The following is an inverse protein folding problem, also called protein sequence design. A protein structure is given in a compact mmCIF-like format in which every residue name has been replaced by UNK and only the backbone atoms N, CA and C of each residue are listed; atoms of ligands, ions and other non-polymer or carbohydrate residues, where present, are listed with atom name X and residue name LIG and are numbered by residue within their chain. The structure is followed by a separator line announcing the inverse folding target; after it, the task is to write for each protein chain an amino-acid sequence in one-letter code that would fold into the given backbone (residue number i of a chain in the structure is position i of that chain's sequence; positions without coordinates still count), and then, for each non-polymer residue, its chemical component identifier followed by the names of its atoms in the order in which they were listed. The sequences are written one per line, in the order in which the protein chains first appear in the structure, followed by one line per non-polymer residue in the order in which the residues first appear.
data_IF_008226079490
#
_entry.id   IF_008226079490
#
_cell.length_a   1.000
_cell.length_b   1.000
_cell.length_c   1.000
_cell.angle_alpha   90.00
_cell.angle_beta   90.00
_cell.angle_gamma   90.00
#
_symmetry.space_group_name_H-M   'P 1'
#
loop_
_entity.id
_entity.type
_entity.pdbx_description
1 polymer ?
#
# COMPACT_ATOMS: atom_id res chain seq x y z
N UNK A 1 -5.74 6.66 -6.56
CA UNK A 1 -7.29 6.86 -7.11
C UNK A 1 -7.07 8.09 -7.91
N UNK A 2 -8.41 8.03 -8.55
CA UNK A 2 -8.42 9.18 -9.79
C UNK A 2 -9.01 10.28 -8.59
N UNK A 3 -8.42 11.88 -9.02
CA UNK A 3 -9.21 12.61 -8.00
C UNK A 3 -10.56 12.72 -8.31
N UNK A 4 -10.88 12.67 -9.15
CA UNK A 4 -12.76 12.58 -9.53
C UNK A 4 -13.08 11.59 -8.16
N UNK A 5 -13.23 10.13 -8.76
CA UNK A 5 -13.11 9.61 -7.52
C UNK A 5 -12.95 9.47 -6.07
N UNK A 6 -11.97 10.61 -5.75
CA UNK A 6 -11.94 10.88 -4.68
C UNK A 6 -13.17 11.78 -4.49
N UNK A 7 -13.35 12.55 -5.04
CA UNK A 7 -14.89 13.79 -4.82
C UNK A 7 -16.08 12.99 -4.90
N UNK A 8 -16.53 11.98 -5.61
CA UNK A 8 -17.81 11.26 -5.60
C UNK A 8 -17.36 10.43 -4.59
N UNK A 9 -17.11 9.53 -4.00
CA UNK A 9 -16.72 9.07 -2.70
C UNK A 9 -17.00 10.01 -1.34
N UNK A 10 -16.42 10.80 -1.75
CA UNK A 10 -16.61 12.44 -0.32
C UNK A 10 -18.00 12.95 -0.31
N UNK A 11 -18.62 12.81 -1.82
CA UNK A 11 -20.01 13.38 -1.32
C UNK A 11 -21.08 12.52 -0.99
N UNK A 12 -20.88 11.35 -1.70
CA UNK A 12 -21.72 10.12 -1.33
C UNK A 12 -21.66 9.97 -0.03
N UNK A 13 -20.62 10.09 0.88
CA UNK A 13 -20.21 9.84 1.91
C UNK A 13 -20.99 11.29 3.18
N UNK A 14 -20.96 12.14 2.51
CA UNK A 14 -20.98 13.20 2.99
C UNK A 14 -19.53 13.25 3.84
N UNK A 15 -18.76 13.48 3.45
CA UNK A 15 -17.25 13.57 4.45
C UNK A 15 -17.00 14.82 3.84
N UNK A 16 -16.33 15.84 4.40
CA UNK A 16 -15.44 16.70 4.18
C UNK A 16 -13.77 16.57 4.04
N UNK A 17 -13.56 17.02 2.79
CA UNK A 17 -12.06 16.59 2.64
C UNK A 17 -11.36 17.98 2.68
N UNK A 18 -10.31 18.26 3.35
CA UNK A 18 -9.10 19.62 3.03
C UNK A 18 -8.82 20.06 1.78
N UNK A 19 -9.01 21.49 2.17
CA UNK A 19 -9.15 21.93 0.63
C UNK A 19 -7.74 21.48 0.06
N UNK A 20 -6.98 21.36 -0.04
CA UNK A 20 -6.01 20.33 -0.73
C UNK A 20 -5.97 19.59 -1.32
N UNK A 21 -7.17 18.74 -1.32
CA UNK A 21 -7.66 17.61 -1.78
C UNK A 21 -8.56 17.62 -3.37
N UNK A 22 -9.29 19.34 -3.11
CA UNK A 22 -10.50 19.06 -3.74
C UNK A 22 -9.55 20.00 -4.46
N UNK A 23 -8.88 21.19 -4.67
CA UNK A 23 -7.81 21.91 -5.49
C UNK A 23 -6.61 21.96 -5.36
N UNK A 24 -5.77 21.04 -6.22
CA UNK A 24 -4.49 20.52 -5.83
C UNK A 24 -3.42 21.69 -6.21
N UNK A 25 -4.04 22.61 -6.71
CA UNK A 25 -3.00 23.98 -7.60
C UNK A 25 -2.43 24.65 -6.43
N UNK A 26 -2.88 24.78 -5.21
CA UNK A 26 -1.95 25.40 -3.80
C UNK A 26 -1.30 24.13 -3.23
N UNK A 27 -1.35 22.75 -3.19
CA UNK A 27 -0.59 22.14 -2.67
C UNK A 27 0.83 21.56 -2.57
N UNK A 28 1.92 22.75 -2.38
CA UNK A 28 3.62 22.44 -2.44
C UNK A 28 3.71 21.10 -1.19
N UNK A 29 4.12 20.04 -1.06
CA UNK A 29 4.57 19.42 -0.27
C UNK A 29 6.12 19.34 -0.26
N UNK A 30 6.77 19.56 0.67
CA UNK A 30 8.27 19.27 0.99
C UNK A 30 8.13 17.82 1.59
N UNK A 31 8.15 17.07 1.12
CA UNK A 31 8.22 15.79 1.99
C UNK A 31 9.37 15.13 2.85
N UNK A 32 10.12 16.12 2.57
CA UNK A 32 11.66 15.55 3.12
C UNK A 32 11.68 16.55 4.21
N UNK A 33 11.04 17.60 4.70
CA UNK A 33 10.67 18.33 5.39
C UNK A 33 10.14 17.68 6.83
N UNK A 34 10.37 17.73 8.16
CA UNK A 34 9.11 16.88 9.07
C UNK A 34 7.75 17.71 8.85
N UNK A 35 8.17 18.68 8.66
CA UNK A 35 6.36 19.69 8.46
C UNK A 35 5.92 19.12 7.06
N UNK A 36 6.32 19.13 6.30
CA UNK A 36 5.92 18.89 4.96
C UNK A 36 5.41 17.66 5.10
N UNK A 37 6.26 15.97 5.24
CA UNK A 37 6.08 14.89 5.66
C UNK A 37 4.24 14.84 6.51
N UNK A 38 4.54 15.44 7.62
CA UNK A 38 3.29 15.23 8.36
C UNK A 38 1.80 15.77 7.60
N UNK A 39 2.16 16.70 6.97
CA UNK A 39 0.95 17.66 6.27
C UNK A 39 0.76 16.66 4.70
N UNK A 40 1.29 15.57 4.09
CA UNK A 40 1.34 14.87 3.53
C UNK A 40 0.81 13.98 4.06
N UNK A 41 0.97 12.70 5.23
CA UNK A 41 0.06 12.27 5.82
C UNK A 41 -1.02 12.73 6.06
N UNK A 42 -1.43 13.48 6.27
CA UNK A 42 -2.83 13.95 6.62
C UNK A 42 -3.55 13.97 5.70
N UNK A 43 -3.26 14.33 4.44
CA UNK A 43 -3.74 14.80 3.47
C UNK A 43 -4.20 12.89 2.44
N UNK A 44 -2.46 12.10 2.97
CA UNK A 44 -3.09 10.30 2.58
C UNK A 44 -3.91 10.10 3.15
N UNK A 45 -4.28 10.07 4.54
CA UNK A 45 -5.01 9.88 5.84
C UNK A 45 -6.57 9.97 4.89
N UNK A 46 -6.83 11.37 5.24
CA UNK A 46 -8.49 12.13 4.40
C UNK A 46 -8.59 11.42 3.27
N UNK A 47 -7.59 11.30 2.62
CA UNK A 47 -7.73 10.20 0.87
C UNK A 47 -8.25 9.05 1.01
N UNK A 48 -7.26 8.58 1.93
CA UNK A 48 -7.59 6.90 2.49
C UNK A 48 -9.20 6.58 3.11
N UNK A 49 -9.66 7.37 3.40
CA UNK A 49 -10.46 7.27 4.31
C UNK A 49 -11.97 7.31 3.46
N UNK A 50 -11.88 7.61 2.58
CA UNK A 50 -12.96 7.52 1.27
C UNK A 50 -13.45 6.12 1.02
N UNK A 51 -12.53 5.28 1.27
CA UNK A 51 -12.62 3.91 0.66
C UNK A 51 -13.45 3.55 2.26
N UNK A 52 -14.88 2.98 2.07
CA UNK A 52 -15.62 3.01 3.22
C UNK A 52 -15.73 1.42 3.41
N UNK A 53 -15.98 0.53 2.09
CA UNK A 53 -16.26 -0.72 2.24
C UNK A 53 -16.04 -1.32 1.14
N UNK A 54 -16.34 -2.74 0.69
CA UNK A 54 -16.02 -3.51 -0.21
C UNK A 54 -16.48 -2.87 -1.41
N UNK A 55 -17.56 -1.93 -1.80
CA UNK A 55 -17.45 -1.39 -3.27
C UNK A 55 -16.42 -0.65 -3.66
N UNK A 56 -15.89 0.33 -2.64
CA UNK A 56 -14.61 1.16 -2.90
C UNK A 56 -13.73 0.56 -3.25
N UNK A 57 -13.50 -0.48 -2.45
CA UNK A 57 -11.95 -1.16 -3.11
C UNK A 57 -11.97 -2.16 -4.41
N UNK A 58 -13.08 -2.39 -4.66
CA UNK A 58 -13.25 -3.25 -6.03
C UNK A 58 -13.66 -2.43 -6.81
N UNK A 59 -14.40 -1.17 -6.93
CA UNK A 59 -14.04 0.55 -8.10
C UNK A 59 -12.67 0.62 -7.96
N UNK A 60 -11.74 0.82 -7.01
CA UNK A 60 -10.60 1.56 -7.26
C UNK A 60 -9.56 0.63 -7.85
N UNK A 61 -9.59 -0.50 -7.54
CA UNK A 61 -8.90 -1.60 -7.94
C UNK A 61 -9.22 -1.98 -9.53
N UNK A 62 -10.34 -2.00 -10.00
CA UNK A 62 -10.90 -1.71 -11.27
C UNK A 62 -10.40 -0.79 -12.50
N UNK A 63 -10.15 0.56 -11.27
CA UNK A 63 -9.73 2.12 -11.76
C UNK A 63 -8.45 2.04 -12.44
N UNK A 64 -7.40 1.25 -11.35
CA UNK A 64 -6.43 1.10 -11.61
C UNK A 64 -5.91 0.65 -12.77
N UNK A 65 -6.32 -1.20 -12.73
CA UNK A 65 -6.39 -2.00 -14.06
C UNK A 65 -7.05 -1.21 -15.14
N UNK A 66 -7.85 -0.39 -15.35
CA UNK A 66 -8.09 0.63 -16.80
C UNK A 66 -7.06 1.32 -17.24
N UNK A 67 -6.70 2.72 -16.03
CA UNK A 67 -5.87 3.35 -15.97
C UNK A 67 -4.23 2.97 -16.21
N UNK A 68 -3.96 1.32 -15.75
CA UNK A 68 -2.92 0.74 -16.17
C UNK A 68 -2.67 0.39 -18.12
N UNK A 69 -4.06 -0.17 -18.50
CA UNK A 69 -4.33 -0.37 -19.83
C UNK A 69 -4.43 1.06 -20.51
N UNK A 70 -4.70 1.68 -20.31
CA UNK A 70 -4.51 3.23 -20.69
C UNK A 70 -3.20 3.94 -20.94
N UNK A 71 -2.42 3.68 -20.03
CA UNK A 71 -1.11 3.82 -19.74
C UNK A 71 -0.25 3.36 -21.20
N UNK A 72 -0.86 1.84 -20.96
CA UNK A 72 -0.21 0.58 -22.00
C UNK A 72 0.70 -0.28 -21.67
N UNK A 73 0.50 -0.61 -20.20
CA UNK A 73 0.91 -1.51 -19.26
C UNK A 73 0.40 -3.06 -19.33
N UNK A 74 0.73 -3.41 -19.12
CA UNK A 74 0.29 -5.42 -19.24
C UNK A 74 0.02 -6.02 -18.27
N UNK A 75 1.18 -4.94 -17.17
CA UNK A 75 1.25 -5.90 -15.60
C UNK A 75 1.21 -4.71 -14.79
N UNK A 76 0.61 -4.96 -13.62
CA UNK A 76 0.96 -4.25 -12.13
C UNK A 76 1.08 -5.04 -10.99
N UNK A 77 2.03 -4.54 -10.15
CA UNK A 77 1.89 -4.93 -8.81
C UNK A 77 1.30 -3.83 -7.60
N UNK A 78 0.39 -3.99 -7.16
CA UNK A 78 0.20 -2.90 -6.38
C UNK A 78 0.53 -3.03 -5.11
N UNK A 79 1.20 -2.21 -4.40
CA UNK A 79 1.16 -2.31 -2.92
C UNK A 79 -0.14 -2.04 -2.07
N UNK A 80 -0.70 -2.85 -1.09
CA UNK A 80 -1.69 -2.18 -0.03
C UNK A 80 -1.02 -2.67 1.11
N UNK A 81 -1.36 -1.86 2.55
CA UNK A 81 -1.19 -1.84 3.53
C UNK A 81 -2.92 -2.50 4.11
N UNK A 82 -3.41 -3.73 4.29
CA UNK A 82 -4.30 -4.14 4.85
C UNK A 82 -4.85 -3.50 6.25
N UNK A 83 -4.01 -3.18 7.02
CA UNK A 83 -4.46 -2.77 8.23
C UNK A 83 -5.29 -1.49 8.63
N UNK A 84 -4.92 -0.88 7.96
CA UNK A 84 -6.29 0.84 7.75
C UNK A 84 -7.22 0.29 7.41
N UNK A 85 -7.60 -0.81 6.67
CA UNK A 85 -9.11 -1.20 6.41
C UNK A 85 -9.26 -2.64 6.65
N UNK A 86 -8.75 -3.01 7.81
CA UNK A 86 -9.17 -4.36 8.34
C UNK A 86 -10.37 -4.66 9.58
N UNK A 87 -10.63 -3.44 10.30
CA UNK A 87 -11.33 -3.01 11.05
C UNK A 87 -12.67 -3.23 10.55
N UNK A 88 -12.74 -2.50 9.49
CA UNK A 88 -14.44 -2.06 8.60
C UNK A 88 -14.62 -3.59 7.24
N UNK A 89 -13.20 -4.12 7.06
CA UNK A 89 -13.24 -5.11 5.94
C UNK A 89 -13.31 -6.49 6.71
N UNK A 90 -13.71 -6.64 7.55
CA UNK A 90 -13.99 -8.40 8.53
C UNK A 90 -11.95 -8.96 8.90
N UNK A 91 -11.09 -7.94 9.10
CA UNK A 91 -10.05 -8.23 9.47
C UNK A 91 -9.22 -8.02 8.06
N UNK A 92 -7.89 -8.68 8.73
CA UNK A 92 -6.52 -8.89 7.92
C UNK A 92 -6.89 -9.87 6.36
N UNK A 93 -6.94 -10.98 6.84
CA UNK A 93 -7.20 -12.02 6.01
C UNK A 93 -8.25 -11.73 5.17
N UNK A 94 -9.33 -11.01 5.16
CA UNK A 94 -10.83 -10.48 4.33
C UNK A 94 -10.53 -9.68 3.80
N UNK A 95 -9.60 -8.49 3.92
CA UNK A 95 -9.47 -7.61 2.99
C UNK A 95 -8.19 -7.74 2.40
N UNK A 96 -7.42 -8.94 2.43
CA UNK A 96 -6.58 -9.71 1.51
C UNK A 96 -7.67 -10.26 0.36
N UNK A 97 -8.40 -10.94 0.74
CA UNK A 97 -9.06 -11.95 -0.06
C UNK A 97 -9.94 -10.79 -0.82
N UNK A 98 -10.56 -9.81 -0.40
CA UNK A 98 -11.31 -8.61 -1.11
C UNK A 98 -10.69 -7.89 -2.33
N UNK A 99 -9.53 -8.25 -1.96
CA UNK A 99 -8.73 -7.14 -3.13
C UNK A 99 -7.79 -8.29 -4.23
N UNK A 100 -7.57 -9.79 -3.79
CA UNK A 100 -7.37 -10.11 -4.59
C UNK A 100 -8.77 -10.92 -5.37
N UNK A 101 -9.76 -11.03 -5.25
CA UNK A 101 -11.22 -10.79 -5.89
C UNK A 101 -11.29 -9.99 -6.40
N UNK A 102 -11.40 -8.79 -6.51
CA UNK A 102 -11.25 -7.36 -7.40
C UNK A 102 -10.07 -7.27 -8.30
N UNK A 103 -8.83 -7.52 -7.91
CA UNK A 103 -7.70 -7.68 -8.97
C UNK A 103 -8.04 -8.89 -10.13
N UNK A 104 -8.28 -9.84 -9.91
CA UNK A 104 -8.80 -11.22 -10.63
C UNK A 104 -10.07 -10.44 -11.68
N UNK A 105 -11.21 -10.23 -10.92
CA UNK A 105 -11.95 -9.66 -11.23
C UNK A 105 -11.37 -8.11 -12.84
N UNK A 106 -11.13 -7.23 -12.21
CA UNK A 106 -10.08 -6.22 -13.47
C UNK A 106 -9.68 -6.87 -14.29
N UNK A 107 -8.55 -7.82 -13.91
CA UNK A 107 -7.96 -8.13 -14.67
C UNK A 107 -8.57 -8.57 -16.14
N UNK A 108 -9.45 -9.54 -15.50
CA UNK A 108 -10.24 -10.32 -16.62
C UNK A 108 -11.11 -9.07 -17.69
N UNK A 109 -11.39 -8.10 -17.16
CA UNK A 109 -12.12 -6.90 -17.09
C UNK A 109 -11.08 -6.37 -18.39
N UNK A 110 -9.70 -5.99 -18.34
CA UNK A 110 -8.57 -4.91 -19.16
C UNK A 110 -7.83 -5.62 -19.82
N UNK A 111 -7.62 -6.87 -19.37
CA UNK A 111 -6.43 -7.39 -20.01
C UNK A 111 -4.84 -7.32 -18.74
N UNK A 112 -5.09 -6.29 -18.29
CA UNK A 112 -4.03 -6.39 -17.32
C UNK A 112 -3.57 -7.35 -16.77
N UNK A 113 -2.59 -7.86 -16.46
CA UNK A 113 -2.11 -8.82 -15.38
C UNK A 113 -2.26 -7.94 -13.79
N UNK A 114 -2.35 -8.53 -13.00
CA UNK A 114 -2.22 -7.58 -11.57
C UNK A 114 -1.87 -8.66 -10.45
N UNK A 115 -0.96 -8.47 -9.53
CA UNK A 115 -0.64 -9.45 -8.22
C UNK A 115 -0.98 -7.90 -7.17
N UNK A 116 -0.55 -8.93 -5.87
CA UNK A 116 -0.50 -7.73 -4.57
C UNK A 116 0.75 -8.20 -4.16
N UNK A 117 1.40 -6.88 -3.50
CA UNK A 117 2.46 -6.80 -2.55
C UNK A 117 1.83 -6.11 -1.15
N UNK A 118 2.14 -7.39 -0.11
CA UNK A 118 1.07 -6.95 1.39
C UNK A 118 2.27 -5.98 1.95
N UNK A 119 2.25 -5.09 2.25
CA UNK A 119 2.97 -3.76 3.39
C UNK A 119 2.91 -3.91 4.20
N UNK A 120 3.49 -3.76 5.58
CA UNK A 120 3.90 -3.16 6.70
C UNK A 120 3.97 -1.54 6.93
N UNK A 121 3.47 -1.29 8.20
CA UNK A 121 4.00 0.23 8.02
C UNK A 121 4.79 0.34 9.29
N UNK A 122 5.90 1.04 8.99
CA UNK A 122 6.91 0.82 9.62
C UNK A 122 6.67 1.84 10.98
N UNK A 123 5.68 2.74 10.87
CA UNK A 123 4.97 3.27 12.29
C UNK A 123 4.66 3.06 13.55
N UNK A 124 4.21 1.57 12.95
CA UNK A 124 3.43 0.36 13.66
C UNK A 124 4.59 -0.82 14.52
N UNK A 125 3.67 -1.26 15.18
CA UNK A 125 5.00 -1.99 15.99
C UNK A 125 5.56 -3.23 15.49
N UNK A 126 6.69 -3.78 15.16
CA UNK A 126 7.28 -4.68 14.66
C UNK A 126 6.48 -6.15 14.12
N UNK A 127 5.44 -6.06 15.72
CA UNK A 127 4.85 -7.63 15.77
C UNK A 127 3.80 -7.51 14.30
N UNK A 128 3.19 -6.35 14.47
CA UNK A 128 1.81 -6.31 13.57
C UNK A 128 2.64 -6.79 12.17
N UNK A 129 3.48 -6.28 11.68
CA UNK A 129 4.38 -6.63 10.55
C UNK A 129 4.49 -8.24 10.19
N UNK A 130 5.21 -9.02 12.10
CA UNK A 130 4.86 -10.06 11.68
C UNK A 130 3.64 -11.00 11.22
N UNK A 131 2.68 -10.49 12.26
CA UNK A 131 0.92 -10.68 11.82
C UNK A 131 0.57 -10.77 9.97
N UNK A 132 1.14 -9.10 9.78
CA UNK A 132 0.84 -8.84 8.07
C UNK A 132 1.86 -10.30 7.37
N UNK A 133 2.93 -10.65 7.58
CA UNK A 133 3.70 -11.36 6.98
C UNK A 133 3.25 -12.97 6.86
N UNK A 134 2.77 -12.69 7.95
CA UNK A 134 1.81 -14.18 7.92
C UNK A 134 0.69 -14.55 7.58
N UNK A 135 0.15 -13.38 7.30
CA UNK A 135 -1.74 -13.49 6.32
C UNK A 135 -0.89 -13.51 5.10
N UNK A 136 0.32 -12.53 4.70
CA UNK A 136 0.61 -13.01 3.32
C UNK A 136 1.19 -14.20 2.97
N UNK A 137 1.77 -15.22 3.48
CA UNK A 137 2.42 -16.34 3.38
C UNK A 137 1.12 -16.86 3.20
N UNK A 138 -0.27 -16.97 3.65
CA UNK A 138 -1.49 -17.81 3.30
C UNK A 138 -1.84 -17.50 2.01
N UNK A 139 -1.57 -16.47 1.26
CA UNK A 139 -1.60 -16.28 -0.02
C UNK A 139 -0.42 -15.98 -0.89
N UNK A 140 0.41 -16.75 -0.66
CA UNK A 140 1.62 -16.72 -1.90
C UNK A 140 1.26 -17.82 -3.21
N UNK A 141 1.59 -17.58 -4.34
CA UNK A 141 0.97 -18.32 -5.15
C UNK A 141 -0.28 -17.95 -5.51
N UNK A 142 -1.48 -17.11 -4.53
CA UNK A 142 -2.77 -16.67 -4.97
C UNK A 142 -2.94 -15.82 -5.20
N UNK A 143 -1.91 -14.71 -6.01
CA UNK A 143 -1.94 -13.25 -6.58
C UNK A 143 -1.20 -12.50 -5.39
N UNK A 144 -0.91 -13.22 -3.72
CA UNK A 144 0.19 -12.10 -3.46
C UNK A 144 1.57 -12.77 -3.77
N UNK A 145 2.45 -11.89 -4.20
CA UNK A 145 4.02 -12.00 -4.55
C UNK A 145 5.03 -11.52 -3.86
N UNK A 146 4.44 -10.37 -3.03
CA UNK A 146 5.47 -9.96 -2.22
C UNK A 146 5.15 -9.41 -1.18
N UNK A 147 6.18 -9.00 -0.03
CA UNK A 147 5.92 -8.25 1.08
C UNK A 147 6.83 -7.05 1.11
N UNK A 148 6.13 -5.75 1.70
CA UNK A 148 6.82 -4.56 1.67
C UNK A 148 6.87 -4.14 3.04
N UNK A 149 7.60 -2.62 3.00
CA UNK A 149 7.55 -2.07 3.94
C UNK A 149 7.78 -0.63 3.61
N UNK A 150 6.76 0.20 4.03
CA UNK A 150 6.02 1.59 3.89
C UNK A 150 6.37 2.76 5.01
N UNK A 151 5.64 3.90 4.76
CA UNK A 151 5.27 4.79 5.62
C UNK A 151 6.47 5.64 6.20
N UNK A 152 7.11 6.33 7.23
CA UNK A 152 7.92 7.28 7.37
C UNK A 152 8.91 6.39 7.73
N UNK A 153 10.26 6.55 7.14
CA UNK A 153 11.47 5.74 7.33
C UNK A 153 11.96 6.41 8.52
N UNK A 154 11.75 7.75 9.38
CA UNK A 154 12.49 8.57 10.31
C UNK A 154 11.86 7.36 11.48
N UNK A 155 11.07 6.33 11.67
CA UNK A 155 10.21 5.89 12.89
C UNK A 155 10.32 4.78 12.52
N UNK A 156 10.97 4.06 11.86
CA UNK A 156 10.90 2.04 11.76
C UNK A 156 12.58 2.17 11.27
N UNK A 157 13.25 1.81 11.72
CA UNK A 157 14.68 1.25 11.23
C UNK A 157 14.44 -0.46 10.32
N UNK A 158 14.74 -0.48 9.46
CA UNK A 158 14.74 -1.89 8.26
C UNK A 158 14.80 -3.42 9.64
N UNK A 159 16.10 -2.92 10.11
CA UNK A 159 16.15 -4.23 10.94
C UNK A 159 15.52 -4.67 11.94
N UNK A 160 14.32 -3.82 12.50
CA UNK A 160 13.62 -3.95 13.36
C UNK A 160 12.23 -4.61 12.68
N UNK A 161 12.27 -4.83 11.24
CA UNK A 161 11.02 -5.87 10.68
C UNK A 161 11.86 -7.15 9.80
N UNK A 162 12.92 -7.66 10.06
CA UNK A 162 13.63 -8.49 9.91
C UNK A 162 13.36 -10.06 9.74
N UNK A 163 12.46 -9.89 10.90
CA UNK A 163 11.94 -11.46 11.37
C UNK A 163 10.37 -11.61 10.63
N UNK A 164 9.69 -10.25 10.02
CA UNK A 164 8.56 -10.34 9.33
C UNK A 164 8.75 -10.48 7.62
N UNK A 165 9.80 -10.33 7.65
CA UNK A 165 10.40 -10.46 6.00
C UNK A 165 11.31 -11.84 6.16
N UNK A 166 11.34 -11.87 7.25
CA UNK A 166 11.74 -13.53 7.08
C UNK A 166 10.86 -14.54 6.91
N UNK A 167 9.80 -14.43 7.69
CA UNK A 167 8.34 -15.44 7.45
C UNK A 167 7.64 -14.86 6.37
N UNK A 168 7.80 -14.07 5.63
CA UNK A 168 7.67 -13.74 4.23
C UNK A 168 8.42 -14.37 3.21
N UNK A 169 10.33 -14.03 3.13
CA UNK A 169 11.12 -14.96 2.47
C UNK A 169 10.88 -16.45 2.54
N UNK A 170 10.81 -16.70 3.57
CA UNK A 170 10.42 -18.44 3.80
C UNK A 170 9.48 -18.83 2.98
N UNK A 171 8.12 -18.36 2.70
CA UNK A 171 7.21 -18.31 2.07
C UNK A 171 7.21 -18.32 0.81
N UNK A 172 8.40 -17.67 -0.01
CA UNK A 172 8.96 -17.67 -1.34
C UNK A 172 7.68 -15.95 -1.97
N UNK A 173 7.97 -15.05 -1.01
CA UNK A 173 7.18 -14.08 -1.64
C UNK A 173 8.60 -13.15 -1.36
N UNK A 174 8.35 -12.56 -2.91
CA UNK A 174 9.55 -11.09 -2.91
C UNK A 174 9.76 -9.98 -1.12
N UNK A 175 10.71 -10.13 -0.83
CA UNK A 175 11.31 -8.76 -0.56
C UNK A 175 11.13 -7.50 -1.08
N UNK A 176 10.47 -6.66 -0.36
CA UNK A 176 10.30 -5.08 -1.40
C UNK A 176 10.00 -3.85 -0.50
N UNK A 177 11.16 -3.38 0.07
CA UNK A 177 10.75 -2.39 1.63
C UNK A 177 11.03 -1.25 0.55
N UNK A 178 10.44 0.05 0.99
CA UNK A 178 10.73 1.14 0.70
C UNK A 178 12.53 1.44 1.44
N UNK A 179 13.41 1.97 0.67
CA UNK A 179 14.29 2.17 1.75
C UNK A 179 15.43 3.35 0.87
N UNK A 180 15.52 3.90 1.70
CA UNK A 180 16.59 5.19 1.68
C UNK A 180 16.22 6.83 0.89
N UNK A 181 14.84 6.87 1.05
CA UNK A 181 13.86 7.66 0.35
C UNK A 181 14.06 9.38 2.01
N UNK A 182 14.01 8.74 2.95
CA UNK A 182 14.32 10.11 4.09
C UNK A 182 15.69 9.69 4.82
N UNK A 183 16.06 8.46 4.71
CA UNK A 183 17.48 8.14 5.53
C UNK A 183 18.49 7.73 4.90
N UNK A 184 17.97 8.11 3.76
CA UNK A 184 19.93 7.95 2.57
C UNK A 184 20.27 6.07 3.27
N UNK A 185 21.36 6.19 2.70
CA UNK A 185 22.24 4.91 2.02
C UNK A 185 22.34 3.64 3.45
N UNK A 186 22.16 4.46 5.14
CA UNK A 186 22.09 3.75 6.01
C UNK A 186 20.64 2.71 6.06
N UNK A 187 19.42 3.28 5.48
CA UNK A 187 18.41 2.55 5.50
C UNK A 187 18.48 1.84 4.32
N UNK A 188 19.24 1.80 3.08
CA UNK A 188 19.13 1.04 1.89
C UNK A 188 20.08 -0.34 2.30
N UNK A 189 20.92 -0.22 3.17
CA UNK A 189 22.02 -0.93 3.85
C UNK A 189 21.06 -2.13 4.40
N UNK A 190 20.93 -1.62 5.63
CA UNK A 190 19.61 -2.25 6.51
C UNK A 190 18.63 -3.13 5.67
N UNK A 191 18.15 -2.17 5.24
CA UNK A 191 16.74 -2.83 3.85
C UNK A 191 17.66 -4.34 3.00
N UNK A 192 18.80 -3.76 2.46
CA UNK A 192 19.60 -5.32 1.70
C UNK A 192 20.11 -6.20 2.46
N UNK A 193 20.33 -5.93 3.78
CA UNK A 193 21.31 -6.81 4.76
C UNK A 193 20.21 -7.65 5.92
N UNK A 194 19.06 -7.13 6.15
CA UNK A 194 18.31 -7.19 7.21
C UNK A 194 17.33 -7.95 7.04
N UNK A 195 16.46 -7.69 5.49
CA UNK A 195 15.54 -7.47 4.69
C UNK A 195 15.81 -8.31 3.69
N UNK A 196 17.11 -8.52 3.22
CA UNK A 196 16.93 -9.27 2.01
C UNK A 196 16.21 -8.73 1.00
N UNK A 197 16.23 -7.47 0.90
CA UNK A 197 15.27 -6.57 -0.19
C UNK A 197 15.98 -6.97 -1.73
N UNK A 198 14.85 -8.00 -2.91
CA UNK A 198 15.39 -7.99 -3.75
C UNK A 198 15.42 -6.82 -4.59
N UNK A 199 14.28 -5.93 -4.32
CA UNK A 199 14.20 -4.45 -4.81
C UNK A 199 13.37 -3.36 -4.00
N UNK A 200 14.04 -2.18 -4.35
CA UNK A 200 13.95 -1.02 -3.49
C UNK A 200 13.34 -0.27 -3.95
N UNK A 201 11.70 0.50 -3.41
CA UNK A 201 11.29 1.57 -3.62
C UNK A 201 11.65 2.52 -3.20
#
# INVERSE_FOLDING_TARGET
MRPATLLELAAEQGRRLPPELVDPAGARLDVTARRGWSRFQRLYDAARDVVAGPDEVRRLVREIAQDERAAGSGWVEVQVDPSSYAARLGGLQATVELVLDAMDAASRETGVGMALVVAANRTRHPGDAETLARVAKRFAGRGVVGFGLSNDETKGRPEEFAKAFRIARDAGLLSVPHAGELRGIRSVIGAVESLGAHRLG
#
